data_IF_066392239789
#
_entry.id   IF_066392239789
#
_cell.length_a   1.000
_cell.length_b   1.000
_cell.length_c   1.000
_cell.angle_alpha   90.00
_cell.angle_beta   90.00
_cell.angle_gamma   90.00
#
_symmetry.space_group_name_H-M   'P 1'
#
loop_
_entity.id
_entity.type
_entity.pdbx_description
1 polymer ?
#
# COMPACT_ATOMS: atom_id res chain seq x y z
N UNK A 1 21.32 7.75 -4.12
CA UNK A 1 20.77 9.05 -4.88
C UNK A 1 20.04 9.67 -4.27
N UNK A 2 20.37 10.82 -3.80
CA UNK A 2 19.60 11.73 -2.80
C UNK A 2 18.47 12.46 -3.07
N UNK A 3 17.67 11.97 -2.95
CA UNK A 3 15.40 12.42 -4.17
C UNK A 3 15.38 13.71 -2.96
N UNK A 4 15.21 14.80 -4.12
CA UNK A 4 14.49 16.34 -2.92
C UNK A 4 13.31 15.65 -2.46
N UNK A 5 12.66 15.80 -0.96
CA UNK A 5 11.46 15.55 -0.58
C UNK A 5 10.59 16.71 -1.01
N UNK A 6 9.36 16.64 -1.44
CA UNK A 6 8.12 17.35 -1.40
C UNK A 6 7.07 16.74 -0.74
N UNK A 7 7.43 17.56 0.50
CA UNK A 7 6.11 17.57 1.16
C UNK A 7 5.04 18.81 1.64
N UNK A 8 5.06 19.58 0.19
CA UNK A 8 4.19 20.82 0.29
C UNK A 8 2.48 19.98 0.43
N UNK A 9 1.47 20.35 1.55
CA UNK A 9 0.53 19.74 1.11
C UNK A 9 -0.19 18.56 1.99
N UNK A 10 0.88 17.90 2.66
CA UNK A 10 1.14 16.60 3.08
C UNK A 10 1.08 16.93 4.74
N UNK A 11 -0.41 16.47 4.91
CA UNK A 11 -0.73 16.59 6.47
C UNK A 11 -0.20 15.51 7.56
N UNK A 12 1.39 15.09 7.68
CA UNK A 12 1.38 14.02 8.15
C UNK A 12 1.35 13.82 9.51
N UNK A 13 0.51 14.32 9.84
CA UNK A 13 -0.47 14.06 11.19
C UNK A 13 -1.61 13.79 11.64
N UNK A 14 -2.28 13.91 10.30
CA UNK A 14 -3.62 13.48 10.10
C UNK A 14 -3.42 11.46 9.26
N UNK A 15 -2.32 12.20 8.74
CA UNK A 15 -1.79 10.37 8.76
C UNK A 15 -1.67 9.56 9.33
N UNK A 16 -0.88 9.88 10.44
CA UNK A 16 -0.58 9.65 11.86
C UNK A 16 -1.71 8.67 12.70
N UNK A 17 -2.64 10.04 12.71
CA UNK A 17 -4.15 10.14 13.27
C UNK A 17 -4.75 8.44 12.94
N UNK A 18 -4.76 8.66 11.88
CA UNK A 18 -5.40 7.24 10.69
C UNK A 18 -4.64 5.92 10.85
N UNK A 19 -3.38 6.14 10.61
CA UNK A 19 -1.98 4.96 11.14
C UNK A 19 -2.69 4.33 12.69
N UNK A 20 -2.73 5.10 13.60
CA UNK A 20 -2.56 4.79 14.84
C UNK A 20 -3.72 4.04 15.40
N UNK A 21 -5.25 4.02 14.53
CA UNK A 21 -6.24 3.77 14.66
C UNK A 21 -6.01 1.74 14.51
N UNK A 22 -5.48 1.67 13.50
CA UNK A 22 -4.51 0.10 13.37
C UNK A 22 -3.62 -0.33 13.31
N UNK A 23 -2.88 0.60 14.45
CA UNK A 23 -1.99 0.31 14.97
C UNK A 23 -0.76 -1.01 14.89
N UNK A 24 -1.49 -1.74 16.52
CA UNK A 24 -1.38 -3.14 16.61
C UNK A 24 -1.80 -4.19 15.63
N UNK A 25 -2.77 -4.06 14.38
CA UNK A 25 -2.89 -4.71 13.31
C UNK A 25 -2.18 -4.88 12.22
N UNK A 26 -1.26 -3.92 11.86
CA UNK A 26 -0.66 -3.15 11.11
C UNK A 26 0.75 -3.88 11.30
N UNK A 27 1.02 -3.58 12.41
CA UNK A 27 2.47 -3.51 13.17
C UNK A 27 2.62 -4.84 13.34
N UNK A 28 1.65 -6.23 13.30
CA UNK A 28 1.87 -7.46 13.50
C UNK A 28 1.99 -8.07 12.04
N UNK A 29 0.61 -7.37 11.34
CA UNK A 29 0.94 -7.93 9.83
C UNK A 29 2.24 -7.29 9.07
N UNK A 30 3.19 -6.67 9.32
CA UNK A 30 4.29 -6.39 8.93
C UNK A 30 5.39 -7.35 9.01
N UNK A 31 4.99 -7.35 10.90
CA UNK A 31 6.32 -8.19 11.49
C UNK A 31 6.67 -10.02 10.80
N UNK A 32 5.17 -10.06 10.20
CA UNK A 32 4.52 -11.74 9.93
C UNK A 32 4.77 -11.95 8.55
N UNK A 33 4.82 -10.83 7.84
CA UNK A 33 5.15 -11.40 6.01
C UNK A 33 6.91 -11.92 6.22
N UNK A 34 6.81 -13.29 6.00
CA UNK A 34 7.76 -13.78 5.61
C UNK A 34 8.38 -13.63 4.20
N UNK A 35 7.78 -12.88 3.39
CA UNK A 35 8.52 -13.19 1.87
C UNK A 35 8.46 -13.83 1.05
N UNK A 36 7.31 -14.90 1.49
CA UNK A 36 7.89 -16.20 0.64
C UNK A 36 6.69 -16.22 -0.16
N UNK A 37 6.33 -15.19 -1.07
CA UNK A 37 5.25 -15.16 -2.15
C UNK A 37 3.91 -15.90 -1.79
N UNK A 38 3.76 -16.90 -1.58
CA UNK A 38 2.67 -17.69 -1.63
C UNK A 38 1.44 -17.39 -1.57
N UNK A 39 1.36 -15.38 -1.71
CA UNK A 39 0.09 -14.98 -2.01
C UNK A 39 0.02 -14.38 -3.77
N UNK A 40 1.21 -14.50 -4.22
CA UNK A 40 1.21 -14.10 -5.41
C UNK A 40 0.07 -14.72 -6.44
N UNK A 41 0.09 -15.76 -6.51
CA UNK A 41 -0.64 -16.47 -7.57
C UNK A 41 -2.08 -16.41 -7.49
N UNK A 42 -2.76 -16.13 -6.51
CA UNK A 42 -4.07 -15.77 -5.93
C UNK A 42 -4.60 -14.16 -6.56
N UNK A 43 -3.69 -13.44 -6.74
CA UNK A 43 -4.44 -12.08 -7.03
C UNK A 43 -4.19 -12.63 -8.75
N UNK A 44 -5.51 -12.22 -9.32
CA UNK A 44 -5.60 -12.24 -10.60
C UNK A 44 -5.09 -11.16 -11.59
N UNK A 45 -4.55 -9.82 -11.21
CA UNK A 45 -3.53 -9.24 -11.48
C UNK A 45 -2.29 -9.60 -11.77
N UNK A 46 -1.98 -10.28 -10.66
CA UNK A 46 -0.48 -10.40 -11.46
C UNK A 46 -0.78 -11.69 -12.31
N UNK A 47 -1.58 -12.79 -11.81
CA UNK A 47 -1.46 -14.12 -13.02
C UNK A 47 -2.07 -13.25 -14.78
N UNK A 48 -2.68 -12.10 -15.02
CA UNK A 48 -2.96 -10.91 -15.82
C UNK A 48 -2.11 -10.22 -16.12
N UNK A 49 -1.19 -9.87 -15.83
CA UNK A 49 0.17 -8.77 -15.37
C UNK A 49 1.88 -9.85 -16.01
N UNK A 50 2.05 -10.95 -17.14
CA UNK A 50 3.06 -11.92 -16.97
C UNK A 50 3.51 -11.76 -15.61
N UNK A 51 2.80 -11.91 -14.39
CA UNK A 51 3.20 -11.89 -12.99
C UNK A 51 4.50 -11.51 -12.85
N UNK A 52 4.43 -10.06 -13.12
CA UNK A 52 5.18 -8.73 -13.06
C UNK A 52 4.98 -8.40 -11.31
N UNK A 53 6.29 -8.82 -10.61
CA UNK A 53 5.89 -8.49 -9.07
C UNK A 53 5.19 -7.19 -8.27
N UNK A 54 5.35 -6.47 -9.27
CA UNK A 54 4.82 -5.07 -8.90
C UNK A 54 2.99 -5.08 -8.70
N UNK A 55 2.45 -6.25 -9.33
CA UNK A 55 0.71 -7.09 -8.89
C UNK A 55 1.28 -8.05 -7.77
N UNK A 56 1.92 -8.64 -6.92
CA UNK A 56 1.75 -9.18 -5.82
C UNK A 56 1.20 -8.49 -4.99
N UNK A 57 0.43 -9.03 -4.17
CA UNK A 57 -0.56 -8.49 -2.72
C UNK A 57 0.48 -8.49 -1.74
N UNK A 58 1.62 -8.98 -1.80
CA UNK A 58 2.76 -8.58 -0.14
C UNK A 58 3.55 -7.40 -0.92
N UNK A 59 3.89 -7.25 -2.40
CA UNK A 59 4.28 -6.24 -3.16
C UNK A 59 3.73 -4.98 -2.73
N UNK A 60 2.32 -5.12 -3.34
CA UNK A 60 1.70 -3.64 -3.02
C UNK A 60 1.52 -2.92 -1.60
N UNK A 61 1.33 -4.39 -0.18
CA UNK A 61 1.18 -4.23 0.83
C UNK A 61 2.43 -3.71 1.81
N UNK A 62 3.42 -3.93 0.95
CA UNK A 62 5.06 -3.80 1.74
C UNK A 62 5.40 -2.54 0.96
N UNK A 63 4.90 -2.17 -0.13
CA UNK A 63 5.13 -0.85 -0.52
C UNK A 63 4.20 0.36 -0.85
N UNK A 64 3.41 0.35 -0.16
CA UNK A 64 2.66 0.93 0.87
C UNK A 64 2.50 1.37 2.08
N UNK A 65 1.44 0.42 2.94
CA UNK A 65 1.58 0.33 4.57
C UNK A 65 2.57 0.31 4.83
N UNK A 66 3.66 -0.51 4.23
CA UNK A 66 5.02 -0.68 4.67
C UNK A 66 6.45 0.28 4.90
N UNK A 67 6.15 1.31 3.69
CA UNK A 67 6.50 3.02 3.18
C UNK A 67 6.07 3.29 4.82
N UNK A 68 4.24 3.70 5.01
CA UNK A 68 3.74 4.16 5.96
C UNK A 68 4.44 4.27 7.47
N UNK A 69 4.60 2.83 7.35
CA UNK A 69 5.02 2.37 8.98
C UNK A 69 6.21 3.40 8.89
N UNK A 70 7.35 2.41 7.73
CA UNK A 70 9.06 2.71 8.08
C UNK A 70 8.94 4.24 8.08
N UNK A 71 8.02 5.21 7.58
CA UNK A 71 8.55 6.45 7.72
C UNK A 71 7.53 7.04 8.76
N UNK A 72 7.23 6.69 9.73
CA UNK A 72 6.17 6.89 10.49
C UNK A 72 5.08 8.00 10.19
N UNK A 73 4.42 7.83 8.96
CA UNK A 73 3.44 8.61 8.25
C UNK A 73 4.24 10.08 7.56
N UNK A 74 5.39 10.17 7.96
CA UNK A 74 6.43 11.32 7.05
C UNK A 74 6.51 11.06 5.48
N UNK A 75 5.47 10.75 4.93
CA UNK A 75 5.82 10.34 3.30
C UNK A 75 5.72 12.01 2.29
N UNK A 76 6.18 11.71 1.19
CA UNK A 76 5.97 13.45 0.58
C UNK A 76 5.12 12.87 -0.52
N UNK A 77 4.89 13.70 -1.73
CA UNK A 77 4.22 13.80 -2.39
C UNK A 77 4.52 12.38 -3.49
N UNK A 78 5.68 12.52 -3.75
CA UNK A 78 6.06 11.09 -4.16
C UNK A 78 5.78 9.80 -4.28
N UNK A 79 6.10 9.76 -3.08
CA UNK A 79 5.51 8.66 -1.82
C UNK A 79 3.88 7.98 -2.15
N UNK A 80 3.33 8.91 -1.99
CA UNK A 80 2.00 9.10 -2.15
C UNK A 80 1.27 8.97 -3.84
N UNK A 81 2.29 9.13 -4.69
CA UNK A 81 1.85 9.25 -6.04
C UNK A 81 2.43 7.14 -6.61
N UNK A 82 3.17 6.95 -5.83
CA UNK A 82 3.92 6.11 -6.13
C UNK A 82 3.16 4.87 -5.34
N UNK A 83 1.97 5.16 -3.56
CA UNK A 83 1.00 4.25 -3.45
C UNK A 83 -0.01 4.14 -4.18
N UNK A 84 -0.54 5.57 -4.97
CA UNK A 84 -1.92 5.53 -5.35
C UNK A 84 -1.46 4.60 -6.79
N UNK A 85 -0.71 4.59 -7.62
CA UNK A 85 -0.24 3.34 -8.23
C UNK A 85 -0.84 2.24 -7.55
N UNK A 86 0.20 2.01 -6.98
CA UNK A 86 -0.06 0.77 -6.26
C UNK A 86 -1.53 0.07 -5.73
N UNK A 87 -1.89 0.69 -5.15
CA UNK A 87 -3.78 0.47 -4.16
C UNK A 87 -4.48 1.09 -5.48
N UNK A 88 -4.92 1.42 -6.75
CA UNK A 88 -5.56 1.55 -7.48
C UNK A 88 -5.46 0.63 -8.98
N UNK A 89 -4.12 1.19 -9.45
CA UNK A 89 -3.85 0.83 -11.19
C UNK A 89 -3.63 -0.54 -10.72
N UNK A 90 -3.16 -0.83 -9.48
CA UNK A 90 -2.16 -2.35 -9.49
C UNK A 90 -3.48 -3.32 -8.73
N UNK A 91 -4.18 -2.56 -7.71
CA UNK A 91 -5.26 -3.38 -7.14
C UNK A 91 -6.59 -2.80 -7.51
N UNK A 92 -7.38 -3.52 -7.65
CA UNK A 92 -9.15 -3.40 -7.54
C UNK A 92 -9.61 -3.56 -6.32
N UNK A 93 -8.93 -3.88 -5.28
CA UNK A 93 -9.50 -4.45 -3.61
C UNK A 93 -10.55 -5.79 -3.93
N UNK A 94 -10.55 -6.28 -4.87
CA UNK A 94 -11.36 -7.23 -4.81
C UNK A 94 -11.66 -8.59 -3.62
N UNK A 95 -10.50 -8.61 -2.58
CA UNK A 95 -10.34 -9.02 -1.62
C UNK A 95 -10.06 -10.61 -1.67
N UNK A 96 -9.65 -10.86 -2.83
CA UNK A 96 -9.76 -12.55 -3.34
C UNK A 96 -8.12 -12.55 -3.01
N UNK A 97 -7.34 -11.85 -2.60
CA UNK A 97 -5.88 -12.38 -2.32
C UNK A 97 -5.70 -13.24 -0.83
N UNK A 98 -4.94 -14.15 -1.18
CA UNK A 98 -5.19 -14.75 0.04
C UNK A 98 -3.45 -15.07 0.64
N UNK A 99 -3.23 -15.26 1.76
CA UNK A 99 -1.89 -15.20 2.95
C UNK A 99 -1.80 -16.22 3.49
N UNK A 100 -1.37 -17.44 3.54
CA UNK A 100 -1.59 -18.70 4.55
C UNK A 100 -0.99 -18.55 5.81
N UNK A 101 0.11 -17.21 5.85
CA UNK A 101 0.27 -16.75 7.56
C UNK A 101 -0.98 -16.11 7.65
N UNK A 102 -1.98 -15.75 7.84
CA UNK A 102 -2.56 -15.22 8.26
C UNK A 102 -2.98 -13.62 8.02
N UNK A 103 -1.83 -13.28 7.09
CA UNK A 103 -2.34 -11.62 6.95
C UNK A 103 -3.29 -11.04 6.05
N UNK A 104 -4.27 -9.91 6.45
CA UNK A 104 -5.42 -9.49 6.17
C UNK A 104 -4.75 -8.44 4.53
N UNK A 105 -4.37 -8.81 3.70
CA UNK A 105 -3.29 -7.47 3.11
C UNK A 105 -4.49 -6.92 2.35
N UNK A 106 -5.98 -7.84 1.73
CA UNK A 106 -6.78 -6.53 1.56
C UNK A 106 -7.48 -5.02 2.43
N UNK A 107 -7.27 -5.69 3.78
CA UNK A 107 -7.65 -4.42 5.12
C UNK A 107 -6.18 -3.70 5.10
N UNK A 108 -5.03 -3.67 4.92
CA UNK A 108 -4.00 -3.08 5.01
C UNK A 108 -3.80 -2.42 3.42
N UNK A 109 -4.05 -2.83 2.39
CA UNK A 109 -4.56 -1.97 1.30
C UNK A 109 -5.96 -0.75 1.00
N UNK A 110 -6.66 -1.54 1.68
CA UNK A 110 -8.03 -0.46 2.41
C UNK A 110 -7.48 0.87 3.25
N UNK A 111 -6.55 0.67 4.35
CA UNK A 111 -5.71 1.94 5.23
C UNK A 111 -5.41 2.59 3.92
N UNK A 112 -4.17 1.94 3.31
CA UNK A 112 -3.20 3.18 2.28
C UNK A 112 -4.21 3.78 1.45
N UNK A 113 -5.35 3.08 1.04
CA UNK A 113 -6.41 4.24 0.18
C UNK A 113 -7.08 4.88 0.90
N UNK A 114 -7.52 4.56 1.92
CA UNK A 114 -7.81 5.82 2.99
C UNK A 114 -7.21 7.19 3.28
N UNK A 115 -5.71 6.47 3.68
CA UNK A 115 -4.67 7.53 4.14
C UNK A 115 -4.42 8.42 2.14
N UNK A 116 -4.21 7.80 1.47
CA UNK A 116 -4.27 8.48 0.11
C UNK A 116 -5.31 9.80 -0.15
N UNK A 117 -6.51 9.01 0.54
CA UNK A 117 -7.98 10.14 -0.24
C UNK A 117 -7.84 11.22 1.19
N UNK A 118 -7.17 10.80 2.51
CA UNK A 118 -7.23 12.25 3.01
C UNK A 118 -6.11 13.45 2.97
N UNK A 119 -4.98 12.45 2.19
CA UNK A 119 -3.95 13.58 1.44
C UNK A 119 -4.81 14.09 -0.14
N UNK A 120 -6.09 13.90 -0.46
CA UNK A 120 -6.39 14.61 -1.68
C UNK A 120 -5.98 13.76 -2.91
N UNK A 121 -5.17 12.53 -2.20
CA UNK A 121 -4.68 11.69 -3.98
C UNK A 121 -5.53 10.54 -3.87
N UNK A 122 -6.53 10.58 -5.20
CA UNK A 122 -7.36 9.71 -5.58
C UNK A 122 -6.68 8.77 -7.47
N UNK A 123 -7.45 8.16 -7.68
CA UNK A 123 -7.23 7.09 -8.59
C UNK A 123 -7.52 8.13 -10.00
N UNK A 124 -6.15 8.21 -10.93
CA UNK A 124 -6.49 8.73 -12.09
C UNK A 124 -7.05 8.27 -13.22
N UNK A 125 -7.89 8.64 -14.45
CA UNK A 125 -8.58 7.58 -14.72
C UNK A 125 -7.69 7.93 -16.28
N UNK A 126 -7.00 9.11 -16.42
CA UNK A 126 -6.88 9.83 -17.81
C UNK A 126 -5.31 10.29 -17.87
N UNK A 127 -5.25 8.86 -17.56
CA UNK A 127 -3.71 8.27 -18.17
C UNK A 127 -3.98 7.29 -18.84
N UNK A 128 -3.89 7.48 -20.30
CA UNK A 128 -3.14 6.25 -21.35
C UNK A 128 -1.81 6.15 -21.10
#
# INVERSE_FOLDING_TARGET
>A
MFRKKNTAGVNSDEIRAILDEKKAKMKLSLKACAHCSLCAESCFLFMGHNKDPKYMPSYKFLNSVGVLYKKKGNVDKQDLGEMRDLVWERCVLCTRCYCPIGIDIPDMLALARRICRSQGVYPQYDRE
#
